data_IF_268129605803
#
_entry.id   IF_268129605803
#
_cell.length_a   1.000
_cell.length_b   1.000
_cell.length_c   1.000
_cell.angle_alpha   90.00
_cell.angle_beta   90.00
_cell.angle_gamma   90.00
#
_symmetry.space_group_name_H-M   'P 1'
#
loop_
_entity.id
_entity.type
_entity.pdbx_description
1 polymer ?
#
# COMPACT_ATOMS: atom_id res chain seq x y z
N UNK A 1 -2.71 -15.30 7.05
CA UNK A 1 -1.86 -14.74 8.14
C UNK A 1 -3.07 -13.86 8.95
N UNK A 2 -4.07 -14.13 8.76
CA UNK A 2 -5.65 -13.80 8.72
C UNK A 2 -5.36 -12.35 8.08
N UNK A 3 -4.99 -11.42 7.76
CA UNK A 3 -4.85 -10.06 7.10
C UNK A 3 -6.25 -9.78 6.53
N UNK A 4 -6.89 -10.81 5.27
CA UNK A 4 -7.82 -10.63 4.55
C UNK A 4 -8.61 -11.76 5.31
N UNK A 5 -9.66 -11.43 4.56
CA UNK A 5 -11.16 -12.42 5.29
C UNK A 5 -10.94 -13.13 3.06
N UNK A 6 -10.81 -14.70 3.61
CA UNK A 6 -11.06 -15.40 2.27
C UNK A 6 -12.63 -14.67 1.39
N UNK A 7 -12.85 -14.73 0.11
CA UNK A 7 -13.26 -14.64 -0.99
C UNK A 7 -14.68 -15.57 -0.64
N UNK A 8 -14.14 -16.89 -0.33
CA UNK A 8 -15.50 -18.27 -0.27
C UNK A 8 -14.19 -19.45 0.49
N UNK A 9 -14.90 -20.43 0.97
CA UNK A 9 -14.20 -21.86 1.50
C UNK A 9 -13.52 -21.31 3.19
N UNK A 10 -13.00 -22.21 3.65
CA UNK A 10 -12.40 -22.27 5.50
C UNK A 10 -11.06 -22.11 5.21
N UNK A 11 -10.50 -21.58 6.39
CA UNK A 11 -9.24 -21.82 6.88
C UNK A 11 -9.12 -22.82 7.94
N UNK A 12 -8.83 -23.58 7.75
CA UNK A 12 -8.75 -24.88 9.09
C UNK A 12 -6.89 -24.82 9.40
N UNK A 13 -7.29 -24.77 10.96
CA UNK A 13 -6.06 -25.03 11.63
C UNK A 13 -5.92 -25.82 12.43
N UNK A 14 -4.55 -27.10 12.77
CA UNK A 14 -5.58 -27.96 13.58
C UNK A 14 -6.54 -28.68 14.01
N UNK A 15 -7.35 -28.83 12.75
CA UNK A 15 -8.38 -29.44 12.50
C UNK A 15 -9.40 -28.69 12.73
N UNK A 16 -9.73 -27.27 13.06
CA UNK A 16 -10.42 -26.38 13.69
C UNK A 16 -10.83 -25.19 12.59
N UNK A 17 -11.98 -24.80 12.10
CA UNK A 17 -12.00 -23.02 11.45
C UNK A 17 -11.62 -22.08 12.24
N UNK A 18 -10.87 -21.16 11.57
CA UNK A 18 -10.42 -20.35 12.00
C UNK A 18 -10.73 -19.05 11.36
N UNK A 19 -10.97 -18.04 12.38
CA UNK A 19 -11.57 -16.77 11.48
C UNK A 19 -10.40 -15.78 11.53
N UNK A 20 -10.11 -14.44 11.27
CA UNK A 20 -9.20 -13.95 10.59
C UNK A 20 -8.20 -13.73 12.14
N UNK A 21 -8.92 -13.04 13.49
CA UNK A 21 -8.35 -12.66 14.41
C UNK A 21 -7.74 -13.97 15.11
N UNK A 22 -8.15 -14.60 14.66
CA UNK A 22 -7.65 -16.18 15.82
C UNK A 22 -6.92 -16.43 14.76
N UNK A 23 -6.66 -16.19 13.19
CA UNK A 23 -5.03 -16.69 12.81
C UNK A 23 -4.10 -15.57 13.10
N UNK A 24 -4.26 -14.49 13.45
CA UNK A 24 -3.48 -13.30 13.82
C UNK A 24 -2.77 -13.88 15.43
N UNK A 25 -3.45 -14.22 15.84
CA UNK A 25 -2.96 -15.09 17.42
C UNK A 25 -1.59 -15.98 16.99
N UNK A 26 -2.10 -16.89 15.79
CA UNK A 26 -1.13 -17.62 15.79
C UNK A 26 -0.32 -18.11 14.68
N UNK A 27 -0.08 -16.90 13.97
CA UNK A 27 0.51 -16.88 12.45
C UNK A 27 1.25 -15.74 12.91
N UNK A 28 2.68 -15.48 12.46
CA UNK A 28 3.50 -14.31 12.09
C UNK A 28 3.65 -14.37 10.70
N UNK A 29 3.80 -12.81 10.16
CA UNK A 29 4.27 -12.73 9.05
C UNK A 29 4.84 -11.81 9.00
N UNK A 30 6.04 -12.55 8.92
CA UNK A 30 7.56 -11.22 8.05
C UNK A 30 7.18 -10.92 6.22
N UNK A 31 6.90 -9.89 6.43
CA UNK A 31 7.43 -8.78 5.37
C UNK A 31 8.43 -9.03 4.29
N UNK A 32 8.37 -8.75 2.77
CA UNK A 32 9.56 -8.80 2.25
C UNK A 32 10.48 -7.36 2.78
N UNK A 33 9.69 -6.52 3.33
CA UNK A 33 10.11 -4.94 3.43
C UNK A 33 10.38 -5.22 5.11
N UNK A 34 11.53 -5.14 5.63
CA UNK A 34 11.85 -5.24 7.20
C UNK A 34 11.40 -4.10 8.15
N UNK A 35 11.75 -3.24 7.39
CA UNK A 35 11.57 -1.31 7.51
C UNK A 35 10.41 -1.51 8.38
N UNK A 36 9.25 -2.08 7.87
CA UNK A 36 7.49 -1.75 8.33
C UNK A 36 7.18 -3.06 9.46
N UNK A 37 8.78 -3.71 10.09
CA UNK A 37 8.35 -4.47 11.43
C UNK A 37 9.10 -4.02 12.28
N UNK A 38 10.08 -2.66 12.68
CA UNK A 38 10.36 -2.46 13.43
C UNK A 38 9.88 -1.04 14.56
N UNK A 39 9.44 -1.35 15.43
CA UNK A 39 8.85 -0.55 16.98
C UNK A 39 9.34 0.06 17.66
N UNK A 40 10.77 -0.51 18.00
CA UNK A 40 11.38 0.14 19.22
C UNK A 40 12.58 0.81 18.43
N UNK A 41 13.24 1.23 19.56
CA UNK A 41 14.87 1.81 19.30
C UNK A 41 16.40 1.75 19.52
N UNK A 42 16.39 0.54 19.67
CA UNK A 42 17.20 -0.38 19.48
C UNK A 42 16.99 -2.15 19.01
N UNK A 43 18.28 -2.61 18.70
CA UNK A 43 18.11 -3.98 18.41
C UNK A 43 17.40 -4.91 19.01
N UNK A 44 18.50 -5.10 20.83
CA UNK A 44 17.72 -5.28 21.78
C UNK A 44 16.23 -5.19 22.12
N UNK A 45 15.71 -4.25 22.57
CA UNK A 45 14.45 -3.94 22.83
C UNK A 45 13.58 -4.70 21.54
N UNK A 46 14.06 -4.54 20.03
CA UNK A 46 13.60 -5.09 19.22
C UNK A 46 12.62 -6.59 19.13
N UNK A 47 13.98 -7.06 19.73
CA UNK A 47 13.73 -8.71 20.06
C UNK A 47 13.21 -8.81 21.40
N UNK A 48 13.44 -7.89 22.26
CA UNK A 48 12.66 -8.10 23.84
C UNK A 48 11.09 -7.49 23.63
N UNK A 49 10.90 -7.23 22.52
CA UNK A 49 9.23 -6.53 22.32
C UNK A 49 8.17 -7.51 22.23
N UNK A 50 7.33 -7.74 23.10
CA UNK A 50 6.37 -8.39 23.59
C UNK A 50 6.78 -9.77 24.16
N UNK A 51 7.81 -9.53 24.59
CA UNK A 51 8.39 -10.88 25.52
C UNK A 51 8.62 -10.37 26.87
N UNK A 52 8.05 -11.52 27.80
CA UNK A 52 8.47 -11.47 29.58
C UNK A 52 10.27 -11.62 29.31
N UNK A 53 11.02 -10.82 30.05
CA UNK A 53 12.57 -10.47 29.75
C UNK A 53 12.75 -11.16 31.33
N UNK A 54 12.84 -12.41 30.42
CA UNK A 54 13.49 -13.52 31.94
C UNK A 54 15.46 -13.59 31.23
N UNK A 55 16.05 -14.11 32.75
CA UNK A 55 17.95 -14.25 32.54
C UNK A 55 17.37 -15.13 31.20
N UNK A 56 16.53 -16.49 31.57
CA UNK A 56 17.10 -17.44 30.32
C UNK A 56 16.94 -16.94 28.23
N UNK A 57 15.23 -15.75 28.76
CA UNK A 57 15.52 -15.32 26.96
C UNK A 57 16.58 -14.06 27.32
N UNK A 58 17.29 -13.51 28.17
CA UNK A 58 18.62 -12.59 27.70
C UNK A 58 19.44 -13.26 27.08
N UNK A 59 19.99 -14.63 27.56
CA UNK A 59 20.76 -15.68 27.47
C UNK A 59 20.49 -16.34 26.23
N UNK A 60 19.48 -16.92 25.76
CA UNK A 60 19.15 -16.84 24.21
C UNK A 60 18.90 -16.04 23.34
N UNK A 61 18.52 -14.88 23.81
CA UNK A 61 18.70 -13.51 22.78
C UNK A 61 19.84 -12.86 22.40
N UNK A 62 21.12 -12.83 23.45
CA UNK A 62 22.43 -12.82 23.36
C UNK A 62 23.29 -14.05 22.10
N UNK A 63 22.98 -15.34 22.58
CA UNK A 63 23.25 -16.60 21.90
C UNK A 63 22.79 -16.40 20.29
N UNK A 64 21.78 -15.65 20.78
CA UNK A 64 21.01 -15.53 18.85
C UNK A 64 21.78 -14.55 17.97
N UNK A 65 21.89 -13.36 18.95
CA UNK A 65 22.38 -12.30 18.07
C UNK A 65 24.17 -12.51 18.15
N UNK A 66 24.79 -13.37 18.74
CA UNK A 66 26.33 -13.41 18.33
C UNK A 66 26.35 -15.24 17.28
N UNK A 67 25.45 -15.39 17.11
CA UNK A 67 25.20 -16.32 15.70
C UNK A 67 24.79 -15.74 14.44
N UNK A 68 24.26 -14.95 14.96
CA UNK A 68 23.70 -13.83 13.33
C UNK A 68 24.69 -12.89 13.65
N UNK A 69 25.74 -13.10 13.93
CA UNK A 69 26.71 -11.69 14.00
C UNK A 69 26.13 -10.43 13.90
N UNK A 70 25.48 -10.08 14.92
CA UNK A 70 24.60 -8.54 15.28
C UNK A 70 24.64 -8.37 16.56
N UNK A 71 26.00 -8.99 17.47
CA UNK A 71 26.09 -8.42 18.75
C UNK A 71 26.34 -7.24 18.99
N UNK A 72 27.33 -6.70 18.38
CA UNK A 72 27.59 -5.41 18.28
C UNK A 72 26.97 -4.28 17.77
N UNK A 73 25.82 -4.15 17.02
CA UNK A 73 24.74 -3.66 16.19
C UNK A 73 23.50 -3.59 17.61
N UNK A 74 23.58 -4.67 18.62
CA UNK A 74 22.78 -4.80 19.81
C UNK A 74 21.69 -3.48 20.20
N UNK A 75 22.75 -1.84 20.39
CA UNK A 75 22.13 -1.09 21.45
C UNK A 75 22.01 0.03 20.27
N UNK A 76 22.03 -0.59 18.73
CA UNK A 76 21.95 0.47 17.36
C UNK A 76 20.23 0.43 17.22
N UNK A 77 20.00 2.01 16.52
CA UNK A 77 18.63 1.66 16.12
C UNK A 77 18.38 0.68 15.00
N UNK A 78 17.34 -0.38 15.08
CA UNK A 78 16.87 -0.80 13.63
C UNK A 78 17.26 -0.05 12.02
N UNK A 79 16.54 1.09 12.06
CA UNK A 79 17.21 1.96 11.01
C UNK A 79 18.64 2.23 10.91
N UNK A 80 18.93 1.83 11.38
CA UNK A 80 20.74 2.50 11.07
C UNK A 80 21.21 0.93 10.65
N UNK A 81 20.35 0.37 10.52
CA UNK A 81 21.19 -1.09 9.95
C UNK A 81 21.13 -1.26 8.31
N UNK A 82 22.04 -1.87 7.86
CA UNK A 82 22.52 -2.49 6.25
C UNK A 82 20.83 -3.18 6.03
N UNK A 83 20.44 -3.49 4.74
CA UNK A 83 19.27 -4.06 4.33
C UNK A 83 19.44 -5.56 4.84
N UNK A 84 20.30 -6.06 4.86
CA UNK A 84 21.49 -7.48 5.38
C UNK A 84 21.28 -7.95 6.72
N UNK A 85 21.45 -7.10 7.89
CA UNK A 85 21.22 -6.87 9.16
C UNK A 85 19.81 -6.65 9.32
N UNK A 86 19.12 -6.13 8.76
CA UNK A 86 17.52 -5.68 9.01
C UNK A 86 17.31 -7.03 8.66
N UNK A 87 17.07 -7.73 7.87
CA UNK A 87 16.57 -9.35 7.18
C UNK A 87 16.93 -10.03 8.81
N UNK A 88 17.99 -10.02 8.98
CA UNK A 88 18.59 -11.15 9.73
C UNK A 88 18.06 -11.27 11.24
N UNK A 89 17.43 -9.33 11.52
CA UNK A 89 16.88 -9.01 12.67
C UNK A 89 15.28 -9.71 12.51
N UNK A 90 14.93 -9.50 11.78
CA UNK A 90 13.35 -10.12 11.66
C UNK A 90 13.09 -11.46 11.08
N UNK A 91 14.35 -12.01 11.71
CA UNK A 91 14.66 -13.52 11.37
C UNK A 91 14.67 -13.82 12.62
N UNK A 92 15.41 -13.49 13.46
CA UNK A 92 15.64 -13.51 14.82
C UNK A 92 14.35 -13.13 15.37
N UNK A 93 13.65 -12.02 15.16
CA UNK A 93 12.51 -11.58 15.93
C UNK A 93 11.29 -12.90 15.69
N UNK A 94 11.19 -13.71 14.17
CA UNK A 94 10.73 -14.86 13.92
C UNK A 94 10.80 -16.26 14.94
N UNK A 95 12.05 -16.41 15.30
CA UNK A 95 12.47 -16.78 15.99
C UNK A 95 12.34 -17.46 16.82
N UNK A 96 12.49 -16.15 17.95
CA UNK A 96 11.83 -15.85 19.44
C UNK A 96 10.06 -15.93 19.59
N UNK A 97 9.69 -15.51 18.41
CA UNK A 97 8.19 -15.39 19.01
C UNK A 97 7.42 -16.88 19.44
N UNK A 98 6.81 -16.91 20.07
CA UNK A 98 5.70 -17.73 20.40
C UNK A 98 4.65 -18.32 19.44
N UNK A 99 4.56 -17.84 18.31
CA UNK A 99 3.51 -18.41 17.29
C UNK A 99 3.62 -19.59 16.65
N UNK A 100 3.13 -20.59 16.38
CA UNK A 100 3.48 -22.08 16.44
C UNK A 100 3.44 -22.17 14.64
N UNK A 101 3.04 -20.96 14.21
CA UNK A 101 3.22 -20.68 12.31
C UNK A 101 3.90 -19.53 12.37
N UNK A 102 5.01 -19.41 11.18
CA UNK A 102 5.81 -18.47 10.79
C UNK A 102 6.06 -18.18 8.85
N UNK A 103 5.41 -17.20 8.65
CA UNK A 103 5.23 -17.05 7.18
C UNK A 103 6.83 -15.93 7.44
N UNK A 104 7.89 -16.85 6.20
CA UNK A 104 8.67 -15.49 5.60
C UNK A 104 8.63 -14.80 4.52
N UNK A 105 8.45 -14.03 3.79
CA UNK A 105 8.55 -13.41 2.36
C UNK A 105 9.51 -13.16 2.23
N UNK A 106 10.27 -13.61 1.33
CA UNK A 106 11.50 -12.87 0.90
C UNK A 106 13.03 -12.72 1.74
N UNK A 107 13.05 -13.48 2.99
CA UNK A 107 13.94 -13.46 4.23
C UNK A 107 15.19 -13.16 3.77
N UNK A 108 15.76 -13.92 2.42
CA UNK A 108 17.15 -13.59 2.36
C UNK A 108 17.50 -12.72 1.45
N UNK A 109 16.41 -11.70 0.96
CA UNK A 109 16.73 -10.81 -0.67
C UNK A 109 17.80 -10.07 0.11
N UNK A 110 19.38 -10.01 -0.99
CA UNK A 110 20.20 -8.93 -0.86
C UNK A 110 21.08 -9.37 0.17
N UNK A 111 21.38 -10.87 0.57
CA UNK A 111 22.14 -11.68 1.38
C UNK A 111 23.52 -12.14 0.56
N UNK A 112 24.38 -11.73 1.01
CA UNK A 112 25.89 -13.13 1.06
C UNK A 112 25.28 -14.09 1.25
N UNK A 113 26.37 -15.08 0.54
CA UNK A 113 26.20 -16.51 0.65
C UNK A 113 26.41 -17.37 1.86
N UNK A 114 27.30 -16.28 2.76
CA UNK A 114 27.80 -16.72 4.00
C UNK A 114 26.52 -16.31 5.52
N UNK A 115 25.89 -15.24 4.66
CA UNK A 115 24.43 -14.28 5.92
C UNK A 115 23.05 -15.71 5.37
N UNK A 116 23.02 -16.35 3.93
CA UNK A 116 22.08 -16.92 3.51
C UNK A 116 22.29 -18.37 4.43
N UNK A 117 23.89 -19.27 4.49
CA UNK A 117 23.50 -19.79 5.43
C UNK A 117 23.56 -19.84 6.65
N UNK A 118 23.39 -18.74 7.57
CA UNK A 118 23.47 -18.52 8.57
C UNK A 118 21.71 -18.29 9.16
N UNK A 119 21.41 -17.53 7.98
CA UNK A 119 19.72 -17.47 7.75
C UNK A 119 19.04 -18.86 7.86
N UNK A 120 18.98 -19.50 6.71
CA UNK A 120 19.31 -20.87 6.68
C UNK A 120 19.29 -21.87 7.62
N UNK A 121 20.36 -21.91 8.23
CA UNK A 121 20.45 -22.41 9.50
C UNK A 121 19.76 -22.60 10.70
N UNK A 122 19.20 -20.80 11.19
CA UNK A 122 18.33 -20.17 12.09
C UNK A 122 16.74 -21.09 11.83
N UNK A 123 16.87 -20.90 9.89
CA UNK A 123 15.10 -21.55 9.70
C UNK A 123 14.72 -22.96 9.88
N UNK A 124 16.45 -23.74 9.89
CA UNK A 124 16.05 -25.45 10.38
C UNK A 124 15.97 -25.52 11.38
N UNK A 125 16.80 -24.35 12.52
CA UNK A 125 16.51 -24.50 13.84
C UNK A 125 14.82 -24.23 14.12
N UNK A 126 14.27 -23.18 13.61
CA UNK A 126 12.96 -23.06 13.59
C UNK A 126 11.84 -24.18 13.86
N UNK A 127 12.29 -24.62 12.01
CA UNK A 127 11.28 -25.42 12.04
C UNK A 127 10.97 -26.91 12.77
N UNK A 128 12.01 -26.95 13.78
CA UNK A 128 11.77 -28.14 15.00
C UNK A 128 10.67 -27.83 15.87
N UNK A 129 10.19 -26.47 16.15
CA UNK A 129 9.55 -26.27 16.98
C UNK A 129 8.21 -25.36 16.73
N UNK A 130 8.49 -24.69 15.48
CA UNK A 130 7.11 -24.44 14.46
C UNK A 130 7.15 -24.42 12.53
N UNK A 131 5.88 -24.67 12.24
CA UNK A 131 5.85 -24.60 11.01
C UNK A 131 5.97 -23.14 9.85
N UNK A 132 7.00 -23.54 9.35
CA UNK A 132 7.65 -22.70 8.15
C UNK A 132 7.17 -22.67 6.62
N UNK A 133 6.51 -21.59 6.49
CA UNK A 133 6.41 -21.51 5.08
C UNK A 133 7.23 -20.12 4.59
N UNK A 134 7.94 -20.62 3.79
CA UNK A 134 8.99 -19.23 3.01
C UNK A 134 8.27 -19.13 1.52
N UNK A 135 8.19 -17.79 1.31
CA UNK A 135 7.86 -17.26 -0.49
C UNK A 135 8.97 -16.71 -0.54
N UNK A 136 9.74 -17.52 -1.63
CA UNK A 136 10.96 -17.05 -1.97
C UNK A 136 11.35 -17.99 -3.59
N UNK A 137 11.74 -17.03 -4.47
CA UNK A 137 12.33 -17.63 -5.78
C UNK A 137 13.90 -17.66 -5.60
N UNK A 138 14.77 -17.87 -4.35
CA UNK A 138 15.80 -18.34 -4.23
C UNK A 138 15.81 -19.90 -3.70
N UNK A 139 17.03 -20.91 -4.74
CA UNK A 139 16.69 -21.92 -4.92
C UNK A 139 17.91 -22.46 -4.00
N UNK A 140 18.95 -21.69 -3.52
CA UNK A 140 19.83 -21.74 -2.65
C UNK A 140 18.93 -21.90 -1.07
N UNK A 141 18.47 -21.12 -0.59
CA UNK A 141 17.90 -20.82 0.12
C UNK A 141 16.66 -22.07 0.87
N UNK A 142 16.11 -22.51 -0.93
CA UNK A 142 15.35 -23.65 -0.95
C UNK A 142 15.57 -25.21 -0.36
N UNK A 143 16.89 -25.23 -0.97
CA UNK A 143 17.88 -26.65 -0.97
C UNK A 143 18.02 -26.15 0.51
N UNK A 144 18.76 -25.56 1.31
CA UNK A 144 19.30 -25.17 2.62
C UNK A 144 17.93 -25.34 3.58
N UNK A 145 16.84 -25.22 3.45
CA UNK A 145 16.18 -25.08 4.74
C UNK A 145 14.79 -25.74 4.63
N UNK A 146 14.46 -25.84 3.48
CA UNK A 146 13.38 -26.50 2.83
C UNK A 146 12.75 -28.19 2.92
N UNK A 147 11.77 -28.44 3.05
CA UNK A 147 11.04 -30.07 2.84
C UNK A 147 10.62 -30.13 1.98
N UNK A 148 9.93 -29.15 1.38
CA UNK A 148 8.78 -29.26 0.52
C UNK A 148 8.52 -27.83 -0.35
N UNK A 149 8.43 -27.78 -1.43
CA UNK A 149 8.19 -26.94 -2.39
C UNK A 149 6.52 -26.82 -3.32
N UNK A 150 5.92 -25.61 -2.98
CA UNK A 150 4.94 -25.70 -3.51
C UNK A 150 4.55 -24.57 -4.29
N UNK A 151 4.42 -24.98 -5.90
CA UNK A 151 4.30 -24.10 -6.94
C UNK A 151 3.16 -23.37 -6.97
N UNK A 152 2.81 -22.10 -7.81
CA UNK A 152 1.48 -21.36 -7.28
C UNK A 152 1.47 -20.84 -8.87
N UNK A 153 0.35 -20.96 -9.40
CA UNK A 153 0.22 -20.20 -10.88
C UNK A 153 -1.12 -19.88 -10.82
N UNK A 154 -1.48 -18.84 -11.43
CA UNK A 154 -2.69 -18.16 -10.82
C UNK A 154 -4.05 -18.37 -10.13
N UNK A 155 -3.07 -18.17 -8.73
CA UNK A 155 -3.81 -18.44 -7.60
C UNK A 155 -4.22 -19.93 -7.62
N UNK A 156 -3.26 -20.93 -7.88
CA UNK A 156 -3.77 -22.19 -7.65
C UNK A 156 -2.42 -23.25 -7.36
N UNK A 157 -2.43 -24.21 -6.71
CA UNK A 157 -1.09 -24.95 -6.45
C UNK A 157 -1.01 -25.99 -7.81
N UNK A 158 -0.63 -25.76 -8.24
CA UNK A 158 0.02 -26.22 -9.84
C UNK A 158 0.86 -27.47 -9.42
N UNK A 159 1.79 -27.55 -8.60
CA UNK A 159 2.93 -28.61 -8.21
C UNK A 159 3.35 -28.46 -6.20
N UNK A 160 3.69 -29.79 -6.29
CA UNK A 160 3.75 -30.32 -4.85
C UNK A 160 4.99 -31.12 -5.00
N UNK A 161 5.95 -30.65 -4.81
CA UNK A 161 7.41 -31.39 -4.81
C UNK A 161 7.99 -31.55 -3.14
N UNK A 162 9.07 -32.91 -2.78
CA UNK A 162 9.49 -32.75 -2.23
C UNK A 162 11.21 -32.00 -2.22
N UNK A 163 11.61 -31.91 -1.24
CA UNK A 163 13.25 -30.81 -1.25
C UNK A 163 14.20 -31.84 -0.42
N UNK A 164 14.54 -32.93 -0.69
CA UNK A 164 15.16 -34.45 -0.42
C UNK A 164 16.85 -34.45 -0.95
N UNK A 165 16.79 -34.46 -2.35
CA UNK A 165 17.53 -34.45 -3.39
C UNK A 165 17.80 -33.48 -4.10
N UNK A 166 18.94 -33.55 -5.02
CA UNK A 166 19.38 -33.04 -6.13
C UNK A 166 18.82 -33.00 -7.23
N UNK A 167 17.86 -34.19 -7.32
CA UNK A 167 16.63 -34.08 -8.24
C UNK A 167 15.70 -33.93 -8.11
N UNK A 168 15.24 -33.27 -6.92
CA UNK A 168 14.12 -32.29 -6.81
C UNK A 168 14.28 -31.12 -6.83
N UNK A 169 15.47 -30.37 -6.57
CA UNK A 169 15.58 -29.14 -7.12
C UNK A 169 16.34 -29.10 -8.41
N UNK A 170 16.19 -29.83 -8.79
CA UNK A 170 16.58 -29.76 -10.39
C UNK A 170 14.55 -29.83 -10.92
N UNK A 171 13.61 -30.80 -10.48
CA UNK A 171 12.55 -29.97 -11.08
C UNK A 171 12.18 -28.95 -10.33
N UNK A 172 12.32 -28.67 -9.23
CA UNK A 172 12.07 -26.92 -9.04
C UNK A 172 12.61 -25.69 -10.04
N UNK A 173 14.07 -25.86 -10.05
CA UNK A 173 14.59 -25.23 -10.72
C UNK A 173 13.35 -24.98 -12.60
N UNK A 174 13.21 -25.94 -12.93
CA UNK A 174 12.05 -26.46 -14.23
C UNK A 174 11.30 -25.71 -14.15
N UNK A 175 10.35 -25.83 -13.27
CA UNK A 175 9.76 -25.51 -13.03
C UNK A 175 9.71 -23.93 -12.49
N UNK A 176 10.02 -23.36 -12.36
CA UNK A 176 10.52 -21.76 -11.69
C UNK A 176 11.31 -21.09 -13.13
N UNK A 177 12.00 -21.82 -14.08
CA UNK A 177 12.39 -21.52 -15.35
C UNK A 177 11.33 -21.48 -16.34
N UNK A 178 10.12 -21.37 -16.11
CA UNK A 178 8.65 -21.78 -16.88
C UNK A 178 8.20 -20.50 -16.88
N UNK A 179 8.33 -19.68 -15.76
CA UNK A 179 7.50 -18.61 -15.44
C UNK A 179 8.35 -17.34 -16.53
N UNK A 180 8.01 -16.89 -17.70
CA UNK A 180 8.65 -15.95 -18.01
C UNK A 180 7.91 -14.61 -17.82
N UNK A 181 8.61 -13.21 -17.18
CA UNK A 181 7.77 -11.95 -16.37
C UNK A 181 6.82 -11.47 -17.94
N UNK A 182 7.28 -12.29 -18.85
CA UNK A 182 6.24 -12.00 -20.33
C UNK A 182 4.83 -12.06 -20.07
N UNK A 183 4.89 -13.56 -18.88
CA UNK A 183 3.85 -13.92 -18.74
C UNK A 183 1.98 -13.69 -18.47
N UNK A 184 2.75 -12.67 -17.53
CA UNK A 184 1.45 -12.08 -16.45
C UNK A 184 0.85 -10.96 -17.19
N UNK A 185 -0.72 -11.37 -17.58
CA UNK A 185 -1.29 -10.74 -18.79
C UNK A 185 -1.38 -9.54 -17.95
N UNK A 186 -1.32 -8.49 -18.71
CA UNK A 186 -1.25 -6.90 -18.77
C UNK A 186 -3.07 -6.33 -18.04
N UNK A 187 -2.82 -6.14 -17.02
CA UNK A 187 -3.95 -5.67 -16.59
C UNK A 187 -4.92 -5.00 -17.21
N UNK A 188 -6.19 -5.59 -17.58
CA UNK A 188 -7.37 -5.01 -18.59
C UNK A 188 -7.55 -3.67 -18.14
N UNK A 189 -6.58 -2.45 -18.84
CA UNK A 189 -6.86 -1.12 -18.88
C UNK A 189 -8.35 -0.68 -19.38
N UNK A 190 -9.07 -0.23 -18.25
CA UNK A 190 -10.42 0.29 -18.06
C UNK A 190 -10.20 1.58 -19.31
N UNK A 191 -11.05 1.68 -20.38
CA UNK A 191 -10.85 2.43 -21.36
C UNK A 191 -11.62 3.74 -20.56
N UNK A 192 -11.21 4.55 -20.68
CA UNK A 192 -11.59 6.38 -19.92
C UNK A 192 -12.29 6.82 -20.81
N UNK A 193 -13.53 7.14 -20.73
CA UNK A 193 -14.17 7.98 -21.49
C UNK A 193 -13.96 9.50 -21.71
N UNK A 194 -13.67 10.07 -20.25
CA UNK A 194 -13.15 11.50 -20.70
C UNK A 194 -11.56 11.72 -20.44
N UNK A 195 -11.53 12.93 -20.79
CA UNK A 195 -9.70 13.41 -21.46
C UNK A 195 -9.70 13.85 -19.74
N UNK A 196 -8.06 13.57 -19.60
CA UNK A 196 -7.61 14.02 -18.18
C UNK A 196 -7.68 16.02 -17.94
N UNK A 197 -7.73 16.28 -18.51
CA UNK A 197 -7.86 17.71 -18.47
C UNK A 197 -9.14 18.31 -18.35
N UNK A 198 -10.13 17.62 -19.08
CA UNK A 198 -11.89 17.82 -18.39
C UNK A 198 -12.06 17.50 -16.83
N UNK A 199 -11.85 16.50 -16.75
CA UNK A 199 -11.68 15.87 -15.01
C UNK A 199 -10.88 17.30 -14.16
N UNK A 200 -10.18 17.78 -14.86
CA UNK A 200 -8.94 18.61 -13.57
C UNK A 200 -9.60 19.80 -14.00
N UNK A 201 -10.51 20.18 -15.15
CA UNK A 201 -10.62 21.75 -15.37
C UNK A 201 -12.09 21.89 -14.79
N UNK A 202 -12.84 20.81 -14.31
CA UNK A 202 -14.08 20.19 -13.96
C UNK A 202 -13.56 20.53 -11.95
N UNK A 203 -12.25 19.99 -11.51
CA UNK A 203 -11.97 20.39 -10.40
C UNK A 203 -11.49 21.73 -9.77
N UNK A 204 -11.20 22.01 -10.67
CA UNK A 204 -10.72 23.86 -10.65
C UNK A 204 -11.84 24.80 -10.19
N UNK A 205 -12.93 24.45 -11.34
CA UNK A 205 -13.99 24.95 -11.30
C UNK A 205 -14.66 24.88 -9.62
N UNK A 206 -15.01 23.27 -9.80
CA UNK A 206 -15.82 23.31 -8.46
C UNK A 206 -14.88 23.77 -7.21
N UNK A 207 -13.53 23.85 -6.81
CA UNK A 207 -13.07 25.00 -6.28
C UNK A 207 -13.70 26.08 -5.80
N UNK A 208 -13.52 26.58 -6.97
CA UNK A 208 -13.81 28.22 -7.01
C UNK A 208 -15.33 28.25 -6.62
N UNK A 209 -16.52 27.30 -7.27
CA UNK A 209 -17.98 27.41 -7.27
C UNK A 209 -17.92 26.91 -5.63
N UNK A 210 -17.29 26.26 -5.11
CA UNK A 210 -17.73 25.91 -3.83
C UNK A 210 -17.16 27.20 -3.05
N UNK A 211 -16.25 27.82 -3.46
CA UNK A 211 -15.77 29.06 -2.34
C UNK A 211 -17.05 30.02 -2.59
N UNK A 212 -18.00 30.05 -3.34
CA UNK A 212 -18.96 31.30 -3.33
C UNK A 212 -19.69 30.73 -2.28
N UNK A 213 -20.51 31.65 -2.19
CA UNK A 213 -21.77 31.76 -0.49
C UNK A 213 -23.04 31.15 -1.98
N UNK A 214 -23.49 31.24 -2.98
CA UNK A 214 -24.69 30.80 -3.30
C UNK A 214 -24.67 29.20 -3.67
N UNK A 215 -25.49 28.62 -2.91
CA UNK A 215 -25.90 27.46 -2.74
C UNK A 215 -26.47 26.49 -4.06
N UNK A 216 -27.42 27.69 -5.28
CA UNK A 216 -27.57 26.95 -6.65
C UNK A 216 -26.86 26.79 -7.25
N UNK A 217 -25.36 27.58 -7.14
CA UNK A 217 -24.72 26.77 -8.24
C UNK A 217 -23.85 25.71 -7.26
N UNK A 218 -23.49 25.56 -6.03
CA UNK A 218 -23.21 24.32 -5.65
C UNK A 218 -23.74 23.26 -5.82
N UNK A 219 -25.01 23.33 -5.85
CA UNK A 219 -26.25 22.28 -6.12
C UNK A 219 -26.40 21.66 -7.62
N UNK A 220 -26.10 22.52 -8.76
CA UNK A 220 -25.65 22.69 -9.90
C UNK A 220 -24.60 21.54 -9.84
N UNK A 221 -23.40 22.72 -9.54
CA UNK A 221 -22.27 21.42 -9.66
C UNK A 221 -21.83 20.11 -9.61
N UNK A 222 -22.75 19.85 -8.27
CA UNK A 222 -22.30 18.41 -7.61
C UNK A 222 -23.51 17.70 -8.47
N UNK A 223 -24.48 18.29 -9.09
CA UNK A 223 -25.50 17.65 -10.38
C UNK A 223 -24.69 17.02 -11.17
N UNK A 224 -23.82 18.12 -11.73
CA UNK A 224 -22.74 17.77 -13.12
C UNK A 224 -21.81 16.57 -12.25
N UNK A 225 -21.08 16.52 -10.87
CA UNK A 225 -20.12 15.79 -11.02
C UNK A 225 -21.04 14.39 -10.76
N UNK A 226 -22.08 14.47 -10.07
CA UNK A 226 -22.69 12.95 -10.20
C UNK A 226 -22.75 12.54 -11.58
N UNK A 227 -23.16 13.23 -12.40
CA UNK A 227 -23.47 12.75 -14.08
C UNK A 227 -22.04 12.48 -14.67
N UNK A 228 -21.02 12.99 -14.24
CA UNK A 228 -19.86 12.66 -14.63
C UNK A 228 -19.00 11.14 -13.95
N UNK A 229 -19.49 11.18 -12.50
CA UNK A 229 -19.02 10.31 -12.33
C UNK A 229 -19.35 8.66 -12.58
N UNK A 230 -20.80 8.68 -13.29
CA UNK A 230 -21.75 7.65 -13.56
C UNK A 230 -21.52 7.72 -14.64
N UNK A 231 -21.28 8.43 -15.99
CA UNK A 231 -20.65 8.17 -17.11
C UNK A 231 -19.23 7.51 -17.02
N UNK A 232 -18.51 8.21 -16.53
CA UNK A 232 -17.14 7.40 -16.12
C UNK A 232 -17.29 5.92 -15.31
N UNK A 233 -18.20 5.55 -15.12
CA UNK A 233 -18.16 4.16 -15.31
C UNK A 233 -17.95 4.19 -13.42
N UNK A 234 -17.73 5.11 -12.58
CA UNK A 234 -17.98 4.88 -11.27
C UNK A 234 -19.85 5.05 -10.77
N UNK A 235 -20.78 4.34 -11.20
CA UNK A 235 -21.79 4.14 -10.57
C UNK A 235 -22.05 4.03 -10.03
N UNK A 236 -21.58 3.15 -8.56
CA UNK A 236 -21.65 3.17 -7.25
C UNK A 236 -21.37 3.87 -6.47
N UNK A 237 -20.35 5.04 -6.98
CA UNK A 237 -20.07 6.76 -6.58
C UNK A 237 -20.55 7.65 -6.64
N UNK A 238 -21.37 7.38 -7.91
CA UNK A 238 -22.19 8.28 -7.97
C UNK A 238 -23.70 8.18 -7.62
N UNK A 239 -24.06 6.97 -7.24
CA UNK A 239 -25.29 6.54 -6.55
C UNK A 239 -25.05 6.96 -5.21
N UNK A 240 -24.04 6.36 -4.79
CA UNK A 240 -23.82 6.98 -3.03
C UNK A 240 -23.45 8.44 -2.83
N UNK A 241 -22.72 9.15 -3.70
CA UNK A 241 -22.72 10.58 -3.50
C UNK A 241 -24.41 10.93 -4.09
N UNK A 242 -25.21 10.65 -4.85
CA UNK A 242 -26.68 11.10 -5.10
C UNK A 242 -27.42 11.12 -4.00
N UNK A 243 -27.09 10.22 -3.31
CA UNK A 243 -28.06 9.64 -2.05
C UNK A 243 -27.18 10.41 -0.69
N UNK A 244 -26.10 10.52 -0.50
CA UNK A 244 -26.08 11.40 0.51
C UNK A 244 -26.43 12.83 0.41
N UNK A 245 -26.18 13.32 -1.18
CA UNK A 245 -27.24 14.82 -1.60
C UNK A 245 -28.56 14.60 -1.22
N UNK A 246 -29.16 13.93 -1.48
CA UNK A 246 -30.57 13.84 -1.66
C UNK A 246 -30.94 14.01 0.15
N UNK A 247 -30.38 13.27 0.83
CA UNK A 247 -30.41 12.80 2.14
C UNK A 247 -29.98 14.26 2.86
N UNK A 248 -28.89 15.02 2.69
CA UNK A 248 -28.55 16.28 3.15
C UNK A 248 -29.03 17.50 2.79
N UNK A 249 -30.15 17.29 2.03
CA UNK A 249 -31.12 18.41 0.76
C UNK A 249 -32.51 18.41 1.69
N UNK A 250 -33.07 16.82 1.50
CA UNK A 250 -34.01 16.71 2.96
C UNK A 250 -33.92 17.32 4.10
N UNK A 251 -32.52 16.81 4.58
CA UNK A 251 -32.60 17.06 5.98
C UNK A 251 -32.64 18.93 6.35
N UNK A 252 -32.11 19.35 5.37
CA UNK A 252 -31.51 21.01 5.85
C UNK A 252 -33.48 21.73 5.42
N UNK A 253 -34.51 20.90 4.21
CA UNK A 253 -35.47 21.18 4.18
C UNK A 253 -36.72 21.10 5.73
N UNK A 254 -36.16 20.15 6.43
CA UNK A 254 -37.06 19.19 7.43
C UNK A 254 -36.73 20.13 9.15
N UNK A 255 -35.60 20.88 8.82
CA UNK A 255 -34.86 21.31 10.16
C UNK A 255 -34.29 22.88 9.49
N UNK A 256 -35.24 23.79 8.98
CA UNK A 256 -34.61 24.99 8.71
C UNK A 256 -33.88 25.97 9.94
N UNK A 257 -33.15 27.00 9.98
CA UNK A 257 -32.99 28.17 10.84
C UNK A 257 -32.19 27.55 12.08
N UNK A 258 -32.18 26.05 12.03
CA UNK A 258 -31.06 25.81 13.43
C UNK A 258 -30.05 25.79 13.26
N UNK A 259 -29.23 25.20 13.83
CA UNK A 259 -27.56 25.44 13.95
C UNK A 259 -27.15 24.36 13.26
N UNK A 260 -27.74 22.95 12.95
CA UNK A 260 -27.44 22.44 12.31
C UNK A 260 -27.27 22.71 11.11
N UNK A 261 -28.31 23.54 10.59
CA UNK A 261 -28.33 23.91 8.63
C UNK A 261 -26.66 24.23 8.42
N UNK A 262 -26.28 25.03 9.34
CA UNK A 262 -25.04 25.10 8.65
C UNK A 262 -24.21 24.04 7.93
N UNK A 263 -23.61 22.90 8.74
CA UNK A 263 -23.45 21.54 8.89
C UNK A 263 -24.03 21.31 7.26
N UNK A 264 -25.73 21.35 6.91
CA UNK A 264 -26.55 20.72 6.19
C UNK A 264 -25.24 21.65 5.04
N UNK A 265 -25.34 22.66 4.68
CA UNK A 265 -24.35 23.43 3.61
C UNK A 265 -22.83 23.07 3.39
N UNK A 266 -22.48 23.05 3.95
CA UNK A 266 -21.07 22.11 4.36
C UNK A 266 -20.63 21.17 4.08
N UNK A 267 -21.16 19.53 4.71
CA UNK A 267 -21.39 18.58 3.95
C UNK A 267 -21.04 18.23 2.53
N UNK A 268 -22.17 18.85 2.12
CA UNK A 268 -22.09 18.46 0.35
C UNK A 268 -21.04 19.07 -0.05
N UNK A 269 -20.67 20.64 0.40
CA UNK A 269 -19.27 20.73 -0.32
C UNK A 269 -17.96 20.28 -0.19
N UNK A 270 -17.31 19.25 1.16
CA UNK A 270 -17.02 18.43 1.38
C UNK A 270 -17.21 16.87 0.83
N UNK A 271 -17.73 16.37 1.04
CA UNK A 271 -18.09 15.53 -0.41
C UNK A 271 -18.21 16.00 -1.64
N UNK A 272 -18.31 16.58 -2.41
CA UNK A 272 -18.23 17.02 -3.44
C UNK A 272 -16.73 17.28 -3.74
N UNK A 273 -15.73 18.11 -2.93
CA UNK A 273 -14.25 17.76 -3.42
C UNK A 273 -13.94 16.72 -3.21
N UNK A 274 -14.17 15.27 -2.42
CA UNK A 274 -14.03 13.73 -2.12
C UNK A 274 -14.25 12.58 -3.08
N UNK A 275 -15.42 13.39 -3.67
CA UNK A 275 -15.89 12.33 -5.06
C UNK A 275 -14.83 13.12 -5.94
N UNK A 276 -14.57 14.18 -6.79
CA UNK A 276 -13.93 14.96 -7.27
C UNK A 276 -12.70 14.20 -7.23
N UNK A 277 -12.48 14.44 -6.01
CA UNK A 277 -10.35 14.08 -6.07
C UNK A 277 -10.69 12.11 -6.46
N UNK A 278 -11.26 11.83 -5.93
CA UNK A 278 -11.69 10.27 -6.50
C UNK A 278 -11.87 9.71 -7.35
N UNK A 279 -12.34 10.55 -8.24
CA UNK A 279 -12.49 10.59 -9.95
C UNK A 279 -10.96 10.93 -10.71
N UNK A 280 -10.24 12.09 -10.40
CA UNK A 280 -9.18 12.40 -10.11
C UNK A 280 -8.08 11.46 -10.53
N UNK A 281 -8.04 11.10 -9.55
CA UNK A 281 -6.65 9.79 -9.14
C UNK A 281 -6.95 8.29 -9.37
N UNK A 282 -8.61 8.17 -9.12
CA UNK A 282 -8.70 6.74 -8.74
C UNK A 282 -8.42 6.10 -10.08
N UNK A 283 -8.51 6.09 -11.02
CA UNK A 283 -8.08 5.03 -12.52
C UNK A 283 -7.58 6.34 -13.39
N UNK A 284 -6.91 7.49 -13.30
CA UNK A 284 -6.00 7.72 -14.31
C UNK A 284 -4.71 7.18 -13.67
N UNK A 285 -4.34 6.50 -14.98
CA UNK A 285 -2.67 6.32 -15.27
C UNK A 285 -2.21 8.16 -14.82
N UNK A 286 -0.75 8.17 -14.30
CA UNK A 286 -0.41 9.23 -13.58
C UNK A 286 -0.17 9.76 -15.01
N UNK A 287 0.54 9.26 -15.90
CA UNK A 287 0.96 9.23 -17.24
C UNK A 287 0.36 10.22 -18.09
N UNK A 288 -1.20 9.98 -17.90
CA UNK A 288 -1.89 10.51 -18.45
C UNK A 288 -2.46 11.87 -18.20
N UNK A 289 -2.21 12.40 -16.65
CA UNK A 289 -2.76 13.28 -16.32
C UNK A 289 -1.80 14.07 -16.71
N UNK A 290 -0.13 13.63 -16.63
CA UNK A 290 1.02 14.14 -17.05
C UNK A 290 0.90 14.51 -18.39
N UNK A 291 0.54 14.04 -19.19
CA UNK A 291 0.04 14.17 -20.79
C UNK A 291 -0.65 15.58 -20.73
N UNK A 292 -1.69 15.50 -19.62
CA UNK A 292 -3.02 16.53 -20.21
C UNK A 292 -2.55 17.88 -19.52
N UNK A 293 -1.18 17.93 -18.85
CA UNK A 293 -1.03 18.81 -17.61
C UNK A 293 0.12 19.61 -18.64
N UNK A 294 0.91 18.79 -19.51
CA UNK A 294 2.00 19.28 -21.12
C UNK A 294 1.16 20.07 -21.97
N UNK A 295 -0.15 19.34 -21.99
CA UNK A 295 -0.82 19.99 -23.34
C UNK A 295 -1.23 21.45 -22.57
N UNK A 296 -1.55 21.78 -21.58
CA UNK A 296 -1.32 23.28 -20.96
C UNK A 296 -0.55 24.14 -20.70
N UNK A 297 0.64 23.84 -21.46
CA UNK A 297 1.56 24.80 -21.63
C UNK A 297 2.08 24.99 -20.09
N UNK A 298 2.21 24.02 -18.99
CA UNK A 298 2.68 24.77 -17.82
C UNK A 298 3.57 24.79 -17.62
N UNK A 299 4.23 25.35 -16.89
CA UNK A 299 5.89 25.20 -16.21
C UNK A 299 6.11 23.65 -16.16
N UNK A 300 7.37 23.26 -16.93
CA UNK A 300 8.12 22.15 -16.19
C UNK A 300 8.38 21.48 -15.14
N UNK A 301 8.63 23.13 -14.22
CA UNK A 301 9.35 22.68 -12.94
C UNK A 301 7.75 22.03 -12.16
N UNK A 302 6.81 22.49 -12.28
CA UNK A 302 5.30 22.34 -11.78
C UNK A 302 4.94 20.77 -12.26
N UNK A 303 4.86 20.89 -13.47
CA UNK A 303 4.43 19.46 -14.15
C UNK A 303 5.52 18.44 -13.20
N UNK A 304 6.54 18.69 -13.08
CA UNK A 304 7.68 17.60 -11.97
C UNK A 304 7.26 17.15 -11.09
N UNK A 305 6.96 18.46 -10.22
CA UNK A 305 6.20 18.28 -9.04
C UNK A 305 5.28 17.78 -9.34
N UNK A 306 4.03 17.62 -10.16
CA UNK A 306 2.98 16.94 -9.81
C UNK A 306 2.89 15.60 -10.07
N UNK A 307 4.08 15.50 -11.11
CA UNK A 307 4.28 13.93 -11.36
C UNK A 307 4.66 12.98 -10.52
N UNK A 308 5.96 13.63 -9.47
CA UNK A 308 6.39 13.24 -8.64
C UNK A 308 5.06 12.91 -7.36
N UNK A 309 4.48 13.86 -7.20
CA UNK A 309 3.22 13.65 -6.06
C UNK A 309 2.36 12.70 -6.74
N UNK A 310 1.66 12.13 -8.23
CA UNK A 310 0.85 11.22 -8.49
C UNK A 310 1.50 9.58 -8.39
N UNK A 311 2.81 9.79 -8.42
CA UNK A 311 3.27 8.31 -8.63
C UNK A 311 3.79 8.26 -7.22
N UNK A 312 4.08 9.31 -5.87
CA UNK A 312 4.56 9.16 -5.05
C UNK A 312 2.95 8.48 -3.79
N UNK A 313 1.91 9.01 -4.18
CA UNK A 313 0.95 9.02 -3.01
C UNK A 313 0.52 7.38 -3.11
N UNK A 314 0.08 6.60 -4.39
CA UNK A 314 -0.32 5.14 -4.44
C UNK A 314 1.33 4.69 -3.60
N UNK A 315 2.67 4.68 -4.26
CA UNK A 315 3.38 3.70 -3.04
C UNK A 315 3.37 4.01 -1.47
N UNK A 316 2.95 5.15 -0.91
CA UNK A 316 2.52 5.68 0.36
C UNK A 316 1.13 5.03 0.54
N UNK A 317 0.50 4.89 0.36
CA UNK A 317 -0.57 4.30 0.57
C UNK A 317 -0.78 2.65 0.35
N UNK A 318 0.25 1.87 -0.31
CA UNK A 318 0.59 0.79 0.14
C UNK A 318 1.57 0.46 0.97
N UNK A 319 2.87 1.34 1.12
CA UNK A 319 3.42 0.96 2.11
C UNK A 319 2.85 0.99 3.23
N UNK A 320 1.67 2.13 3.62
CA UNK A 320 1.00 2.19 4.57
C UNK A 320 -0.10 1.17 5.22
N UNK A 321 -0.73 0.39 4.17
CA UNK A 321 -0.96 -0.81 4.53
C UNK A 321 0.09 -2.08 4.92
N UNK A 322 0.73 -2.01 4.56
CA UNK A 322 2.13 -2.99 4.92
C UNK A 322 2.26 -2.86 6.12
N UNK A 323 2.63 -1.80 6.87
CA UNK A 323 2.98 -0.75 8.04
C UNK A 323 1.68 -1.61 9.08
N UNK A 324 0.60 -1.19 8.52
CA UNK A 324 -0.70 -1.55 9.83
C UNK A 324 -1.03 -3.04 9.41
N UNK A 325 -0.60 -3.78 8.56
CA UNK A 325 -0.40 -5.51 8.69
C UNK A 325 0.72 -5.86 9.30
N UNK A 326 1.64 -5.35 9.60
CA UNK A 326 2.89 -5.52 10.34
C UNK A 326 2.19 -5.33 11.72
N UNK A 327 1.89 -4.20 12.08
CA UNK A 327 1.10 -3.90 13.82
C UNK A 327 0.22 -4.96 13.84
N UNK A 328 -0.56 -5.07 13.46
CA UNK A 328 -1.80 -6.58 13.33
C UNK A 328 -1.33 -7.69 13.58
N UNK A 329 -0.27 -8.29 12.58
CA UNK A 329 0.18 -9.57 12.99
C UNK A 329 1.62 -9.75 14.31
N UNK A 330 2.46 -8.52 14.52
CA UNK A 330 2.71 -8.58 15.93
C UNK A 330 1.87 -8.54 17.25
N UNK A 331 0.65 -8.34 16.88
CA UNK A 331 -0.53 -7.74 17.91
C UNK A 331 0.07 -6.78 18.34
N UNK A 332 0.17 -5.44 18.14
CA UNK A 332 0.56 -4.38 18.52
C UNK A 332 -0.78 -3.85 18.65
N UNK A 333 -1.16 -2.82 19.75
CA UNK A 333 -2.65 -1.71 19.27
C UNK A 333 -3.62 -2.49 19.15
N UNK A 334 -3.63 -3.68 19.55
CA UNK A 334 -5.27 -4.65 18.99
C UNK A 334 -6.40 -3.81 19.16
N UNK A 335 -6.64 -3.08 20.51
CA UNK A 335 -7.90 -2.67 20.77
C UNK A 335 -8.08 -0.76 20.40
N UNK A 336 -9.05 0.04 20.05
CA UNK A 336 -9.24 1.51 19.41
C UNK A 336 -8.56 2.02 21.28
N UNK A 337 -9.02 1.65 21.81
CA UNK A 337 -8.26 2.19 23.42
C UNK A 337 -7.16 2.09 23.81
N UNK A 338 -6.49 1.26 23.44
CA UNK A 338 -5.04 0.83 23.46
C UNK A 338 -4.09 2.17 22.39
N UNK A 339 -4.99 2.08 21.24
CA UNK A 339 -4.23 3.01 20.80
C UNK A 339 -4.54 4.86 21.26
N UNK A 340 -5.35 4.88 21.88
CA UNK A 340 -5.76 6.25 22.14
C UNK A 340 -4.81 6.85 23.81
N UNK A 341 -4.52 5.59 24.44
CA UNK A 341 -3.90 5.61 25.77
C UNK A 341 -2.48 5.73 25.42
N UNK A 342 -2.10 5.05 24.36
CA UNK A 342 -0.53 5.01 23.83
C UNK A 342 -0.23 6.07 22.07
N UNK A 343 -1.19 6.41 22.04
CA UNK A 343 -1.05 7.32 21.12
C UNK A 343 0.05 8.04 20.15
N UNK A 344 1.13 8.57 21.39
CA UNK A 344 2.10 9.08 20.85
C UNK A 344 3.45 7.91 20.38
N UNK A 345 3.44 6.83 20.95
CA UNK A 345 4.21 5.45 20.73
C UNK A 345 3.81 5.15 19.23
N UNK A 346 1.77 5.17 19.17
CA UNK A 346 1.10 4.43 18.09
C UNK A 346 1.45 5.70 16.55
N UNK A 347 1.94 6.68 17.03
CA UNK A 347 1.99 7.81 15.54
C UNK A 347 3.42 7.63 15.46
N UNK A 348 4.94 7.31 16.83
CA UNK A 348 6.15 7.36 16.44
C UNK A 348 5.92 5.86 15.15
N UNK A 349 5.47 4.68 15.08
CA UNK A 349 5.66 3.66 14.48
C UNK A 349 5.13 4.06 13.26
N UNK A 350 3.71 4.49 13.06
CA UNK A 350 3.60 4.92 11.52
C UNK A 350 4.50 6.00 11.35
N UNK A 351 4.76 7.22 11.80
CA UNK A 351 5.53 8.50 11.11
C UNK A 351 7.21 7.94 11.03
N UNK A 352 7.76 7.36 11.59
CA UNK A 352 9.51 6.67 11.45
C UNK A 352 9.56 6.32 10.18
N UNK A 353 8.72 5.34 10.34
CA UNK A 353 9.20 3.90 8.92
C UNK A 353 8.73 5.09 7.99
N UNK A 354 7.69 5.69 7.72
CA UNK A 354 6.91 6.35 6.56
C UNK A 354 8.37 7.75 6.38
N UNK A 355 8.24 8.66 6.88
CA UNK A 355 9.59 9.72 6.72
C UNK A 355 10.54 9.14 6.01
N UNK A 356 11.38 7.70 6.83
CA UNK A 356 12.30 7.34 6.12
C UNK A 356 11.94 6.89 5.22
N UNK A 357 11.37 6.25 4.58
CA UNK A 357 10.87 5.91 3.39
C UNK A 357 10.97 6.88 2.46
N UNK A 358 10.23 7.48 2.88
CA UNK A 358 9.87 9.29 1.92
C UNK A 358 11.61 9.81 1.14
N UNK A 359 12.44 9.55 2.33
CA UNK A 359 13.72 9.84 2.15
C UNK A 359 14.28 9.08 0.78
N UNK A 360 14.34 8.18 1.45
CA UNK A 360 15.04 7.56 0.25
C UNK A 360 14.30 6.94 -0.91
N UNK A 361 13.11 7.07 -1.44
CA UNK A 361 11.99 7.37 -2.39
C UNK A 361 12.62 8.82 -2.95
N UNK A 362 12.65 9.78 -2.20
CA UNK A 362 13.18 11.27 -2.65
C UNK A 362 14.53 11.22 -3.44
N UNK A 363 15.75 10.39 -2.70
CA UNK A 363 17.41 9.97 -3.24
C UNK A 363 17.09 9.46 -4.50
N UNK A 364 16.62 7.73 -4.32
CA UNK A 364 16.39 7.27 -5.75
C UNK A 364 15.46 7.98 -6.55
N UNK A 365 14.82 8.70 -7.06
CA UNK A 365 14.09 9.54 -7.63
C UNK A 365 14.86 10.56 -8.17
N UNK A 366 15.68 11.37 -7.11
CA UNK A 366 16.60 12.73 -7.53
C UNK A 366 17.89 11.86 -8.27
N UNK A 367 18.25 11.12 -7.98
CA UNK A 367 19.48 9.83 -9.02
C UNK A 367 19.15 9.24 -10.04
N UNK A 368 18.17 8.73 -10.12
CA UNK A 368 17.39 8.38 -11.38
C UNK A 368 16.91 9.70 -12.41
N UNK A 369 16.70 10.93 -11.78
CA UNK A 369 16.19 12.09 -12.70
C UNK A 369 17.57 12.97 -13.51
N UNK A 370 18.72 12.53 -11.97
CA UNK A 370 19.91 13.39 -13.22
C UNK A 370 20.48 12.29 -13.86
N UNK A 371 20.25 10.65 -13.62
CA UNK A 371 20.68 10.29 -14.60
C UNK A 371 20.30 9.91 -16.23
N UNK A 372 18.70 10.59 -15.94
CA UNK A 372 18.15 10.62 -17.30
C UNK A 372 18.17 11.59 -17.85
N UNK A 373 18.82 12.62 -17.69
CA UNK A 373 19.18 14.03 -18.21
C UNK A 373 17.76 15.01 -17.76
N UNK A 374 16.95 15.09 -17.14
CA UNK A 374 15.89 15.86 -17.03
C UNK A 374 16.20 17.34 -16.94
N UNK A 375 17.55 17.85 -16.49
CA UNK A 375 18.20 18.92 -16.46
C UNK A 375 18.25 19.76 -18.06
N UNK A 376 18.20 18.89 -18.88
CA UNK A 376 18.59 19.06 -20.09
C UNK A 376 17.31 19.90 -20.80
N UNK A 377 18.08 21.38 -21.28
CA UNK A 377 17.00 22.01 -22.23
C UNK A 377 16.51 20.96 -23.02
N UNK A 378 16.26 20.32 -23.46
CA UNK A 378 15.89 19.51 -24.85
C UNK A 378 14.07 19.37 -24.61
N UNK A 379 13.53 20.01 -26.05
CA UNK A 379 11.96 19.48 -26.37
C UNK A 379 11.46 18.48 -25.77
N UNK A 380 10.89 17.84 -24.99
CA UNK A 380 10.03 16.86 -24.68
C UNK A 380 9.02 16.10 -25.17
N UNK A 381 9.09 15.26 -26.04
CA UNK A 381 7.79 14.68 -26.48
C UNK A 381 7.00 13.93 -25.73
N UNK A 382 5.66 13.98 -26.02
CA UNK A 382 5.11 12.99 -25.30
C UNK A 382 4.75 11.83 -25.89
N UNK A 383 4.90 10.98 -24.93
CA UNK A 383 4.54 9.21 -25.58
C UNK A 383 3.18 8.89 -25.74
N UNK A 384 2.43 9.45 -24.90
CA UNK A 384 1.03 9.60 -25.01
C UNK A 384 0.25 10.65 -25.70
N UNK A 385 -0.07 10.16 -27.33
CA UNK A 385 -1.41 11.60 -28.03
C UNK A 385 -2.63 10.97 -26.78
N UNK A 386 -2.72 12.36 -26.57
CA UNK A 386 -4.38 12.22 -25.76
C UNK A 386 -5.34 13.23 -26.97
N UNK A 387 -6.54 12.79 -27.26
CA UNK A 387 -7.56 13.27 -27.79
C UNK A 387 -8.97 13.55 -27.33
N UNK A 388 -9.13 14.73 -27.25
CA UNK A 388 -10.80 15.15 -26.68
C UNK A 388 -11.85 14.07 -27.52
N UNK A 389 -12.52 13.69 -26.20
CA UNK A 389 -13.78 13.08 -27.05
C UNK A 389 -15.07 13.93 -27.16
N UNK A 390 -15.82 13.55 -28.24
CA UNK A 390 -17.16 13.99 -28.00
C UNK A 390 -17.98 14.27 -26.50
N UNK A 391 -17.52 13.11 -25.39
CA UNK A 391 -18.07 13.72 -24.13
C UNK A 391 -17.19 14.42 -23.97
N UNK A 392 -16.21 14.73 -24.02
CA UNK A 392 -15.52 15.81 -22.94
C UNK A 392 -16.17 17.71 -23.47
N UNK A 393 -16.31 17.34 -24.87
CA UNK A 393 -17.05 18.42 -25.21
C UNK A 393 -18.45 19.10 -24.98
N UNK A 394 -19.75 17.62 -24.71
CA UNK A 394 -20.99 17.67 -24.20
C UNK A 394 -20.87 18.15 -22.24
N UNK A 395 -20.09 17.34 -21.86
CA UNK A 395 -19.53 18.25 -20.18
C UNK A 395 -19.40 19.47 -19.90
N UNK A 396 -18.39 20.28 -21.20
CA UNK A 396 -18.10 21.20 -20.93
C UNK A 396 -19.36 22.18 -21.42
N UNK A 397 -19.94 21.87 -22.32
CA UNK A 397 -21.41 22.49 -22.42
C UNK A 397 -22.23 22.48 -21.28
N UNK A 398 -22.45 21.30 -20.75
CA UNK A 398 -23.54 21.25 -19.19
C UNK A 398 -22.56 21.63 -18.13
N UNK A 399 -21.27 22.16 -18.19
CA UNK A 399 -21.50 22.32 -16.86
C UNK A 399 -21.33 24.27 -16.78
N UNK A 400 -20.99 24.32 -18.39
CA UNK A 400 -21.23 26.21 -18.59
C UNK A 400 -22.85 26.85 -18.28
N UNK A 401 -23.37 25.99 -18.78
CA UNK A 401 -24.62 25.59 -18.75
C UNK A 401 -25.25 25.93 -17.41
N UNK A 402 -25.08 24.96 -16.36
CA UNK A 402 -24.79 24.69 -15.12
C UNK A 402 -23.91 26.22 -14.13
N UNK A 403 -23.12 26.15 -14.88
CA UNK A 403 -22.66 27.53 -13.92
C UNK A 403 -23.49 29.24 -14.14
N UNK A 404 -24.14 28.91 -15.20
CA UNK A 404 -24.85 30.32 -15.98
C UNK A 404 -26.29 29.80 -15.40
N UNK A 405 -26.79 29.19 -15.38
CA UNK A 405 -27.77 28.79 -14.50
C UNK A 405 -28.33 29.00 -13.19
N UNK A 406 -27.05 28.92 -12.56
CA UNK A 406 -26.66 28.99 -11.01
C UNK A 406 -26.46 30.27 -10.36
N UNK A 407 -25.87 31.24 -11.65
CA UNK A 407 -26.08 32.63 -11.53
C UNK A 407 -27.14 33.56 -12.16
N UNK A 408 -28.08 32.91 -12.74
CA UNK A 408 -29.17 33.36 -13.04
C UNK A 408 -30.04 33.58 -11.45
N UNK A 409 -30.35 32.53 -11.46
CA UNK A 409 -30.92 31.88 -9.94
C UNK A 409 -30.71 32.53 -8.57
#
# INVERSE_FOLDING_TARGET
AGLYRPSGGRIMLFGKPQNPKQLQKQVLFILQEAEFQFFTGSVLHELQYGHAVTPEFEAKTEALLKSMDMWDCRDRHPFSLSGGQMQRLTLMMAYLSDKPIVILDEPTAGQDAESLERCAALIREMRKEKTVFIITHDLELIAGACDRCIGLSDGHAEIELPVHSERDLQAVRRYMERFHPSDIPAKKQHKERFHPATKLLYWLTLLVVISTSNNHLVYAAYAALILLTAVDGWLGTALAGGMSFGLLWAANAMLPGTVFSFMFVLFPRIIAIGISMRTLIGRNEASRTLAALRNLRLPERFIMIVAVIFRFFPVLSGDMQLLRQSIRTRGAFTTPLQKLRALPSYLEILTVPMALRVIRIAETLSASAETRGIDLKRRKSNYLSLRFSAWDAVFCVLLAASIAAGLIL
#
